data_IF_045973099298
#
_entry.id   IF_045973099298
#
_cell.length_a   1.000
_cell.length_b   1.000
_cell.length_c   1.000
_cell.angle_alpha   90.00
_cell.angle_beta   90.00
_cell.angle_gamma   90.00
#
_symmetry.space_group_name_H-M   'P 1'
#
loop_
_entity.id
_entity.type
_entity.pdbx_description
1 polymer ?
#
# COMPACT_ATOMS: atom_id res chain seq x y z
N UNK A 1 -60.71 46.89 9.67
CA UNK A 1 -60.60 45.86 8.87
C UNK A 1 -58.86 45.89 8.48
N UNK A 2 -58.54 45.32 9.30
CA UNK A 2 -56.94 44.57 9.50
C UNK A 2 -56.08 44.09 8.43
N UNK A 3 -55.23 44.59 7.58
CA UNK A 3 -54.35 44.22 6.49
C UNK A 3 -53.79 43.28 6.89
N UNK A 4 -53.99 41.77 6.31
CA UNK A 4 -52.89 40.57 6.55
C UNK A 4 -51.69 40.62 5.94
N UNK A 5 -50.79 40.39 7.01
CA UNK A 5 -49.13 40.80 6.69
C UNK A 5 -49.00 38.89 6.66
N UNK A 6 -49.18 38.53 5.22
CA UNK A 6 -48.30 37.00 4.84
C UNK A 6 -46.91 37.44 4.86
N UNK A 7 -46.20 36.39 5.90
CA UNK A 7 -45.02 35.92 5.97
C UNK A 7 -44.37 35.41 4.86
N UNK A 8 -43.71 35.32 4.57
CA UNK A 8 -43.16 35.19 2.77
C UNK A 8 -41.97 33.91 3.65
N UNK A 9 -42.43 32.59 4.45
CA UNK A 9 -41.22 31.89 5.06
C UNK A 9 -40.65 31.18 3.74
N UNK A 10 -39.63 31.40 2.63
CA UNK A 10 -38.73 30.40 1.76
C UNK A 10 -37.63 30.11 2.55
N UNK A 11 -38.28 29.09 3.07
CA UNK A 11 -37.34 28.02 3.45
C UNK A 11 -36.28 28.06 2.07
N UNK A 12 -34.83 28.78 2.72
CA UNK A 12 -33.56 28.42 1.53
C UNK A 12 -33.02 26.91 1.69
N UNK A 13 -33.48 26.16 0.73
CA UNK A 13 -32.80 25.14 0.49
C UNK A 13 -32.22 24.68 0.78
N UNK A 14 -31.90 23.61 2.14
CA UNK A 14 -30.70 22.72 2.22
C UNK A 14 -30.34 22.00 1.27
N UNK A 15 -28.80 23.20 0.54
CA UNK A 15 -27.85 22.57 0.03
C UNK A 15 -27.30 21.54 0.73
N UNK A 16 -27.41 20.77 0.80
CA UNK A 16 -27.00 19.61 1.51
C UNK A 16 -26.19 19.08 0.41
N UNK A 17 -24.68 19.68 0.65
CA UNK A 17 -23.71 19.34 -0.21
C UNK A 17 -23.12 17.70 0.21
N UNK A 18 -23.81 16.90 -0.86
CA UNK A 18 -23.86 15.68 -0.75
C UNK A 18 -22.06 16.10 -1.30
N UNK A 19 -21.49 15.46 0.14
CA UNK A 19 -19.61 15.84 0.27
C UNK A 19 -19.14 14.90 -1.07
N UNK A 20 -18.22 14.76 -2.09
CA UNK A 20 -18.61 13.72 -3.24
C UNK A 20 -17.83 12.51 -2.62
N UNK A 21 -18.74 11.90 -2.27
CA UNK A 21 -18.09 10.07 -2.22
C UNK A 21 -17.26 10.17 -3.15
N UNK A 22 -15.78 9.59 -2.63
CA UNK A 22 -14.65 9.51 -3.67
C UNK A 22 -14.93 8.08 -4.01
N UNK A 23 -15.26 7.56 -4.83
CA UNK A 23 -15.66 6.27 -4.76
C UNK A 23 -14.98 5.46 -6.28
N UNK A 24 -13.69 5.75 -6.41
CA UNK A 24 -12.82 5.15 -7.54
C UNK A 24 -11.81 3.92 -6.73
N UNK A 25 -11.64 3.24 -7.53
CA UNK A 25 -10.65 2.03 -7.11
C UNK A 25 -9.66 2.40 -6.52
N UNK A 26 -8.82 3.72 -6.67
CA UNK A 26 -7.51 3.68 -5.95
C UNK A 26 -8.27 4.19 -4.33
N UNK A 27 -9.43 4.62 -4.15
CA UNK A 27 -10.12 4.58 -2.88
C UNK A 27 -10.69 3.56 -2.28
N UNK A 28 -11.13 2.78 -2.82
CA UNK A 28 -11.38 1.28 -2.30
C UNK A 28 -10.55 0.32 -1.87
N UNK A 29 -9.15 0.60 -2.38
CA UNK A 29 -7.70 0.13 -2.12
C UNK A 29 -7.04 0.67 -0.58
N UNK A 30 -7.64 1.22 -0.62
CA UNK A 30 -6.72 2.57 0.73
C UNK A 30 -7.03 1.51 2.03
N UNK A 31 -6.07 1.62 2.16
CA UNK A 31 -5.74 0.64 4.20
C UNK A 31 -4.61 -0.06 4.80
N UNK A 32 -4.50 -0.29 5.84
CA UNK A 32 -3.23 -1.17 6.29
C UNK A 32 -3.40 -2.83 5.58
N UNK A 33 -2.63 -3.08 5.14
CA UNK A 33 -2.15 -4.60 4.92
C UNK A 33 -1.15 -5.23 5.84
N UNK A 34 -1.44 -5.77 6.85
CA UNK A 34 -0.06 -6.65 7.86
C UNK A 34 0.08 -7.32 6.79
N UNK A 35 2.19 -7.53 6.91
CA UNK A 35 2.56 -8.43 5.96
C UNK A 35 2.60 -9.40 6.52
N UNK A 36 2.08 -10.89 5.44
CA UNK A 36 2.00 -12.22 5.85
C UNK A 36 3.27 -13.04 5.53
N UNK A 37 3.89 -12.70 4.37
CA UNK A 37 5.56 -12.82 4.13
C UNK A 37 6.29 -12.06 3.63
N UNK A 38 7.48 -12.14 4.07
CA UNK A 38 8.85 -11.35 3.31
C UNK A 38 9.82 -12.32 3.13
N UNK A 39 10.52 -12.66 1.83
CA UNK A 39 11.19 -13.12 1.10
C UNK A 39 12.56 -12.56 0.66
N UNK A 40 13.64 -13.00 0.49
CA UNK A 40 14.73 -12.11 0.33
C UNK A 40 15.44 -13.19 -0.69
N UNK A 41 15.73 -13.57 -1.71
CA UNK A 41 16.49 -14.03 -2.77
C UNK A 41 16.40 -16.07 -2.38
N UNK A 42 15.01 -15.92 -2.11
CA UNK A 42 14.56 -17.25 -1.78
C UNK A 42 14.93 -18.03 -0.15
N UNK A 43 14.93 -17.15 0.99
CA UNK A 43 15.13 -16.61 2.43
C UNK A 43 13.75 -16.39 3.05
N UNK A 44 12.84 -17.06 3.53
CA UNK A 44 11.75 -16.38 4.20
C UNK A 44 12.26 -15.95 5.25
N UNK A 45 12.34 -14.19 5.60
CA UNK A 45 12.93 -14.05 6.52
C UNK A 45 11.51 -13.68 7.70
N UNK A 46 10.46 -13.38 7.24
CA UNK A 46 9.07 -13.23 8.06
C UNK A 46 8.31 -13.80 7.35
N UNK A 47 7.30 -14.87 8.22
CA UNK A 47 5.96 -15.50 8.11
C UNK A 47 5.11 -14.89 9.22
N UNK A 48 4.17 -14.71 9.30
CA UNK A 48 3.22 -13.80 10.22
C UNK A 48 2.95 -15.48 10.65
N UNK A 49 3.16 -15.62 12.47
CA UNK A 49 2.83 -16.56 13.27
C UNK A 49 3.80 -17.59 13.13
N UNK A 50 5.37 -17.72 12.49
CA UNK A 50 5.96 -18.96 12.20
C UNK A 50 7.31 -18.37 12.28
N UNK A 51 7.91 -17.05 11.30
CA UNK A 51 9.27 -17.01 11.12
C UNK A 51 9.56 -15.52 11.22
N UNK A 52 10.38 -15.28 12.38
CA UNK A 52 10.49 -13.99 12.23
C UNK A 52 12.31 -13.40 12.42
N UNK A 53 12.74 -13.80 11.41
CA UNK A 53 14.32 -13.40 11.20
C UNK A 53 14.68 -11.76 11.56
N UNK A 54 14.25 -11.35 10.93
CA UNK A 54 14.33 -9.54 10.88
C UNK A 54 14.02 -8.90 12.21
N UNK A 55 13.50 -9.74 13.26
CA UNK A 55 12.92 -8.62 14.32
C UNK A 55 12.10 -7.51 14.43
N UNK A 56 10.82 -8.00 14.38
CA UNK A 56 10.13 -6.98 13.62
C UNK A 56 8.85 -7.20 14.46
N UNK A 57 7.76 -6.33 14.58
CA UNK A 57 6.59 -6.06 15.09
C UNK A 57 6.29 -5.04 13.90
N UNK A 58 4.41 -5.58 13.85
CA UNK A 58 3.79 -4.43 13.27
C UNK A 58 4.11 -4.26 11.81
N UNK A 59 4.64 -5.15 11.09
CA UNK A 59 5.09 -4.50 10.10
C UNK A 59 3.96 -5.08 8.68
N UNK A 60 3.64 -3.47 8.01
CA UNK A 60 2.49 -3.60 7.46
C UNK A 60 3.10 -2.94 6.01
N UNK A 61 2.01 -2.95 5.03
CA UNK A 61 2.25 -2.12 4.11
C UNK A 61 0.92 -1.24 3.95
N UNK A 62 1.19 0.15 3.65
CA UNK A 62 0.14 1.09 3.93
C UNK A 62 -0.21 1.47 2.58
N UNK A 63 -1.60 1.90 2.00
CA UNK A 63 -2.01 1.81 0.98
C UNK A 63 -2.71 3.22 1.03
N UNK A 64 -2.24 4.66 0.51
CA UNK A 64 -3.09 5.43 0.28
C UNK A 64 -3.29 6.03 -1.06
N UNK A 65 -4.42 6.46 -1.31
CA UNK A 65 -5.10 7.18 -2.46
C UNK A 65 -4.13 8.66 -3.01
N UNK A 66 -3.55 8.66 -4.13
CA UNK A 66 -2.95 9.75 -4.68
C UNK A 66 -3.63 10.13 -5.66
N UNK A 67 -4.49 9.57 -6.88
CA UNK A 67 -5.23 9.91 -7.98
C UNK A 67 -6.47 9.13 -7.91
N UNK A 68 -7.29 9.31 -9.04
CA UNK A 68 -8.16 8.06 -9.01
C UNK A 68 -7.65 6.43 -9.56
N UNK A 69 -6.69 6.50 -10.52
CA UNK A 69 -5.64 5.49 -11.04
C UNK A 69 -4.49 5.63 -10.43
N UNK A 70 -3.80 6.12 -9.35
CA UNK A 70 -2.53 6.04 -8.70
C UNK A 70 -2.91 6.08 -7.28
N UNK A 71 -1.75 5.05 -6.82
CA UNK A 71 -2.17 4.70 -5.11
C UNK A 71 -0.19 4.56 -4.91
N UNK A 72 -0.18 5.33 -3.32
CA UNK A 72 0.81 5.59 -2.60
C UNK A 72 1.10 4.44 -1.75
N UNK A 73 2.17 4.10 -1.84
CA UNK A 73 2.50 2.93 -1.00
C UNK A 73 3.57 3.01 0.07
N UNK A 74 2.98 2.80 1.59
CA UNK A 74 4.62 2.73 2.30
C UNK A 74 5.02 1.82 3.43
N UNK A 75 5.83 1.27 3.61
CA UNK A 75 6.20 0.63 4.49
C UNK A 75 6.62 0.48 5.88
N UNK A 76 5.66 0.28 7.06
CA UNK A 76 5.94 0.29 8.45
C UNK A 76 6.09 -0.78 9.17
N UNK A 77 7.24 -0.66 10.24
CA UNK A 77 7.89 -1.86 11.36
C UNK A 77 8.27 -1.35 12.30
N UNK A 78 8.51 -1.92 13.00
CA UNK A 78 8.93 -2.05 14.81
C UNK A 78 10.02 -2.50 14.81
N UNK A 79 11.27 -1.87 15.48
CA UNK A 79 12.23 -2.81 15.68
C UNK A 79 13.41 -2.48 16.55
N UNK A 80 13.34 -3.17 17.57
CA UNK A 80 13.96 -3.06 19.17
C UNK A 80 13.24 -1.50 19.85
N UNK A 81 11.70 -1.94 19.42
CA UNK A 81 10.83 -0.71 20.08
C UNK A 81 11.46 0.81 19.84
N UNK A 82 11.83 0.96 18.73
CA UNK A 82 11.30 2.10 17.65
C UNK A 82 10.66 1.88 16.06
N UNK A 83 9.67 2.57 15.90
CA UNK A 83 8.99 2.48 14.68
C UNK A 83 10.08 2.91 14.07
N UNK A 84 9.85 2.47 12.49
CA UNK A 84 11.17 2.52 11.21
C UNK A 84 10.20 2.52 10.85
N UNK A 85 9.78 3.36 9.46
CA UNK A 85 8.66 3.54 8.72
C UNK A 85 10.22 4.08 7.11
N UNK A 86 9.59 3.22 6.25
CA UNK A 86 10.86 3.48 5.25
C UNK A 86 9.90 3.38 3.69
N UNK A 87 10.20 4.43 3.01
CA UNK A 87 9.66 4.31 1.57
C UNK A 87 8.44 4.41 1.30
N UNK A 88 8.27 5.54 0.60
CA UNK A 88 7.04 5.75 -0.58
C UNK A 88 7.06 5.70 -1.50
N UNK A 89 6.08 4.88 -2.44
CA UNK A 89 6.38 4.85 -3.81
C UNK A 89 4.61 4.80 -4.72
N UNK A 90 4.73 5.61 -5.54
CA UNK A 90 3.65 5.71 -6.19
C UNK A 90 3.64 4.77 -7.42
N UNK A 91 2.58 4.64 -7.36
CA UNK A 91 2.19 3.20 -8.54
C UNK A 91 0.80 3.88 -9.15
N UNK A 92 0.72 3.45 -10.31
CA UNK A 92 -0.49 3.35 -11.13
C UNK A 92 -1.28 2.00 -11.21
N UNK A 93 -2.69 2.22 -11.04
CA UNK A 93 -3.36 1.24 -10.95
C UNK A 93 -3.45 0.68 -12.67
N UNK A 94 -3.88 -0.53 -12.88
CA UNK A 94 -4.32 -0.87 -13.76
C UNK A 94 -5.45 -2.02 -13.83
N UNK A 95 -6.46 -2.52 -14.65
CA UNK A 95 -6.84 -3.51 -13.89
C UNK A 95 -8.82 -3.08 -13.88
N UNK A 96 -9.43 -3.89 -12.94
CA UNK A 96 -11.14 -3.70 -12.70
C UNK A 96 -11.09 -5.38 -11.94
N UNK A 97 -12.49 -5.41 -11.53
CA UNK A 97 -13.37 -5.93 -10.46
C UNK A 97 -12.43 -6.55 -9.97
N UNK A 98 -11.74 -5.81 -8.66
CA UNK A 98 -10.99 -6.98 -7.91
C UNK A 98 -9.88 -7.07 -7.98
N UNK A 99 -9.17 -7.01 -8.97
CA UNK A 99 -7.82 -7.41 -10.04
C UNK A 99 -7.33 -5.95 -10.37
N UNK A 100 -6.04 -5.65 -9.54
CA UNK A 100 -5.57 -5.15 -9.69
C UNK A 100 -3.97 -5.02 -9.99
N UNK A 101 -3.43 -4.82 -11.37
CA UNK A 101 -2.02 -4.46 -11.73
C UNK A 101 -1.51 -3.17 -11.08
N UNK A 102 -0.23 -3.10 -10.33
CA UNK A 102 0.33 -1.91 -10.08
C UNK A 102 1.96 -1.62 -10.47
N UNK A 103 1.94 -0.65 -11.28
CA UNK A 103 3.09 -0.56 -12.13
C UNK A 103 3.40 1.12 -11.44
N UNK A 104 5.30 1.13 -11.74
CA UNK A 104 5.98 2.13 -10.98
C UNK A 104 5.33 3.02 -12.09
N UNK A 105 5.50 4.73 -11.94
CA UNK A 105 5.10 5.71 -12.61
C UNK A 105 6.65 6.27 -13.59
N UNK A 106 7.73 5.70 -12.46
CA UNK A 106 8.76 6.04 -13.18
C UNK A 106 9.99 5.13 -13.70
N UNK A 107 10.97 5.52 -14.95
CA UNK A 107 11.54 4.79 -15.76
C UNK A 107 12.15 3.48 -14.95
N UNK A 108 12.52 2.22 -15.83
CA UNK A 108 13.31 1.36 -15.74
C UNK A 108 14.92 1.44 -15.02
N UNK A 109 15.34 1.10 -14.12
CA UNK A 109 15.92 -0.47 -14.68
C UNK A 109 15.37 -1.85 -14.17
N UNK A 110 14.76 -1.42 -13.06
CA UNK A 110 14.41 -1.77 -11.98
C UNK A 110 12.85 -2.78 -11.60
N UNK A 111 13.10 -4.03 -12.12
CA UNK A 111 12.22 -4.85 -12.03
C UNK A 111 10.91 -5.27 -10.74
N UNK A 112 9.40 -4.54 -11.54
CA UNK A 112 8.67 -4.16 -10.71
C UNK A 112 7.19 -5.20 -10.96
N UNK A 113 6.64 -6.11 -10.41
CA UNK A 113 5.48 -6.54 -10.46
C UNK A 113 4.55 -6.28 -9.22
N UNK A 114 3.63 -5.82 -8.99
CA UNK A 114 2.42 -5.60 -7.99
C UNK A 114 1.44 -6.27 -8.71
N UNK A 115 0.20 -6.40 -7.61
CA UNK A 115 -1.10 -6.69 -7.83
C UNK A 115 -1.95 -6.63 -6.56
N UNK A 116 -3.00 -6.18 -6.47
CA UNK A 116 -3.96 -5.75 -5.39
C UNK A 116 -5.29 -6.43 -5.52
N UNK A 117 -5.43 -8.22 -4.96
CA UNK A 117 -6.57 -8.51 -5.35
C UNK A 117 -7.51 -9.17 -4.16
N UNK A 118 -8.77 -8.84 -3.89
CA UNK A 118 -9.64 -9.14 -2.90
C UNK A 118 -8.46 -9.13 -1.35
N UNK A 119 -8.57 -8.06 -1.71
CA UNK A 119 -7.38 -7.32 -0.26
C UNK A 119 -6.14 -8.29 -0.42
N UNK A 120 -6.03 -8.22 -1.10
CA UNK A 120 -4.02 -9.21 -0.53
C UNK A 120 -3.42 -8.41 -1.43
N UNK A 121 -2.07 -8.10 -0.71
CA UNK A 121 -1.31 -6.89 -1.87
C UNK A 121 -0.07 -7.99 -2.14
N UNK A 122 0.46 -7.74 -3.12
CA UNK A 122 1.42 -8.58 -3.54
C UNK A 122 2.71 -8.04 -4.29
N UNK A 123 3.99 -8.18 -3.86
CA UNK A 123 4.64 -7.28 -4.73
C UNK A 123 6.11 -8.05 -4.89
N UNK A 124 6.98 -8.04 -5.94
CA UNK A 124 7.74 -8.90 -6.89
C UNK A 124 8.57 -7.52 -7.13
N UNK A 125 9.74 -7.38 -6.56
CA UNK A 125 10.55 -6.63 -6.78
C UNK A 125 11.98 -7.04 -7.02
N UNK A 126 12.80 -6.44 -8.09
CA UNK A 126 14.67 -6.74 -7.20
C UNK A 126 14.90 -5.82 -6.65
N UNK A 127 16.43 -6.39 -5.76
CA UNK A 127 16.53 -5.63 -4.54
C UNK A 127 16.96 -4.02 -4.69
N UNK A 128 17.65 -3.75 -5.71
CA UNK A 128 17.46 -2.36 -6.03
C UNK A 128 16.65 -1.45 -6.38
N UNK A 129 15.34 -2.19 -6.54
CA UNK A 129 14.21 -1.78 -6.87
C UNK A 129 13.20 -1.16 -5.36
N UNK A 130 13.49 -1.85 -4.74
CA UNK A 130 13.08 -2.28 -3.06
C UNK A 130 13.45 -0.34 -2.66
N UNK A 131 14.02 -0.14 -2.96
CA UNK A 131 14.91 1.08 -1.97
C UNK A 131 14.81 1.22 -0.46
N UNK A 132 14.31 0.04 -0.48
CA UNK A 132 14.85 -0.29 1.65
C UNK A 132 14.90 -1.88 1.40
N UNK A 133 15.86 -2.98 2.24
CA UNK A 133 15.74 -4.35 2.54
C UNK A 133 15.74 -4.22 4.12
N UNK A 134 15.05 -5.22 4.59
CA UNK A 134 15.02 -5.51 6.04
C UNK A 134 15.84 -6.76 6.00
N UNK A 135 17.00 -6.57 6.35
CA UNK A 135 17.89 -8.05 6.93
C UNK A 135 18.17 -7.73 8.44
N UNK A 136 18.36 -9.34 8.80
CA UNK A 136 19.08 -9.63 10.02
C UNK A 136 20.11 -9.08 10.07
N UNK A 137 21.07 -8.88 11.13
CA UNK A 137 22.41 -8.77 11.76
C UNK A 137 23.26 -9.59 10.99
N UNK A 138 24.50 -9.27 10.16
CA UNK A 138 25.03 -10.22 9.59
C UNK A 138 24.59 -11.38 8.53
N UNK A 139 23.58 -10.58 7.57
CA UNK A 139 22.47 -11.75 6.82
C UNK A 139 23.94 -12.06 5.68
N UNK A 140 24.04 -12.70 5.05
CA UNK A 140 25.00 -13.58 3.80
C UNK A 140 24.23 -12.47 2.74
N UNK A 141 24.54 -11.60 2.12
CA UNK A 141 24.15 -11.44 0.56
C UNK A 141 24.83 -12.04 -0.37
N UNK A 142 25.05 -13.15 -0.08
CA UNK A 142 25.05 -13.98 -1.73
C UNK A 142 25.20 -13.46 -2.70
N UNK A 143 25.79 -13.68 -3.07
CA UNK A 143 26.16 -12.34 -4.72
C UNK A 143 25.35 -13.17 -5.56
N UNK A 144 23.99 -12.37 -5.69
CA UNK A 144 22.93 -13.52 -6.64
C UNK A 144 23.41 -13.04 -7.97
N UNK A 145 23.93 -14.48 -8.95
CA UNK A 145 23.89 -14.54 -10.10
C UNK A 145 23.01 -13.43 -11.32
N UNK A 146 21.74 -13.09 -10.89
CA UNK A 146 20.59 -12.27 -11.17
C UNK A 146 21.13 -11.04 -11.56
N UNK A 147 20.31 -10.40 -12.64
CA UNK A 147 20.75 -9.40 -13.18
C UNK A 147 19.92 -8.10 -12.49
N UNK A 148 19.12 -8.15 -11.57
CA UNK A 148 18.95 -7.44 -10.65
C UNK A 148 19.10 -6.70 -9.66
N UNK A 149 20.53 -7.88 -9.01
CA UNK A 149 20.94 -7.65 -8.00
C UNK A 149 20.55 -8.83 -6.60
N UNK A 150 19.15 -9.28 -7.02
CA UNK A 150 18.46 -10.55 -6.34
C UNK A 150 16.90 -9.69 -6.14
N UNK A 151 16.23 -10.57 -5.14
CA UNK A 151 14.28 -10.50 -5.62
C UNK A 151 14.29 -10.16 -4.04
N UNK A 152 12.90 -9.39 -4.23
CA UNK A 152 12.26 -9.34 -2.70
C UNK A 152 10.64 -10.13 -2.97
N UNK A 153 10.14 -10.65 -2.72
CA UNK A 153 8.83 -11.23 -2.39
C UNK A 153 8.16 -10.53 -1.14
N UNK A 154 6.81 -9.93 -1.19
CA UNK A 154 5.76 -9.63 -0.17
C UNK A 154 4.68 -9.50 -0.50
N UNK A 155 3.84 -10.30 0.24
CA UNK A 155 2.80 -11.27 0.59
C UNK A 155 2.24 -10.12 1.81
N UNK A 156 1.01 -9.21 1.89
CA UNK A 156 0.21 -8.74 2.53
C UNK A 156 -1.24 -9.07 2.54
N UNK A 157 -2.36 -8.70 3.24
CA UNK A 157 -3.36 -8.45 3.71
C UNK A 157 -3.85 -7.58 4.62
N UNK A 158 -5.33 -7.19 3.79
CA UNK A 158 -5.62 -5.92 4.42
C UNK A 158 -6.17 -6.42 5.90
N UNK A 159 -6.31 -5.51 6.53
CA UNK A 159 -6.98 -5.91 7.97
C UNK A 159 -8.60 -5.32 7.78
N UNK A 160 -9.24 -6.37 8.45
CA UNK A 160 -11.03 -6.34 8.31
C UNK A 160 -10.83 -5.28 9.23
#
# INVERSE_FOLDING_TARGET
>A
MQRLLLPLLLLVLGACDKGHLIDDDAARLRGEYSVQSYVVNHDTLFSAGRINKIDVTDFKVNVSRKSADSLSIWYSWIRKSKPNAVLIRQLRLSGKDDQYQLARSSAPPLFYEGTISRGVYTEHTSLAGLGFILLPDNYPLEGTSEPGGGRVEIVARREE
#
